data_IF_336490132771
#
_entry.id   IF_336490132771
#
_cell.length_a   1.000
_cell.length_b   1.000
_cell.length_c   1.000
_cell.angle_alpha   90.00
_cell.angle_beta   90.00
_cell.angle_gamma   90.00
#
_symmetry.space_group_name_H-M   'P 1'
#
loop_
_entity.id
_entity.type
_entity.pdbx_description
1 polymer ?
#
# COMPACT_ATOMS: atom_id res chain seq x y z
N UNK A 1 21.45 3.42 10.08
CA UNK A 1 21.44 1.76 10.34
C UNK A 1 20.63 1.11 8.93
N UNK A 2 21.41 0.28 8.03
CA UNK A 2 20.96 -0.15 6.92
C UNK A 2 19.90 -1.61 7.56
N UNK A 3 18.80 -1.50 7.23
CA UNK A 3 17.55 -2.33 7.73
C UNK A 3 17.30 -3.00 6.88
N UNK A 4 17.76 -3.28 5.92
CA UNK A 4 17.28 -4.11 4.74
C UNK A 4 18.95 -5.00 4.32
N UNK A 5 19.70 -4.87 4.88
CA UNK A 5 21.08 -5.26 4.36
C UNK A 5 21.29 -6.93 4.01
N UNK A 6 21.79 -6.93 3.23
CA UNK A 6 21.80 -8.11 2.27
C UNK A 6 20.63 -8.66 1.65
N UNK A 7 19.15 -8.43 2.08
CA UNK A 7 18.04 -8.86 1.95
C UNK A 7 17.75 -8.71 -0.13
N UNK A 8 16.98 -9.52 -0.24
CA UNK A 8 16.60 -9.50 -1.25
C UNK A 8 15.15 -8.89 -1.87
N UNK A 9 15.74 -8.17 -2.92
CA UNK A 9 13.26 -7.58 -3.07
C UNK A 9 13.12 -7.34 -4.38
N UNK A 10 11.73 -8.02 -4.63
CA UNK A 10 11.40 -7.35 -6.13
C UNK A 10 10.21 -6.91 -6.00
N UNK A 11 10.02 -5.89 -6.88
CA UNK A 11 9.08 -4.54 -6.42
C UNK A 11 8.45 -4.07 -8.14
N UNK A 12 7.55 -4.82 -8.20
CA UNK A 12 6.60 -4.59 -9.04
C UNK A 12 6.03 -3.11 -9.41
N UNK A 13 5.65 -2.69 -10.52
CA UNK A 13 6.07 -1.08 -10.85
C UNK A 13 6.82 -0.55 -10.64
N UNK A 14 7.82 -0.63 -10.45
CA UNK A 14 8.63 -0.09 -10.10
C UNK A 14 9.45 1.50 -10.99
N UNK A 15 8.80 1.20 -11.80
CA UNK A 15 9.02 2.96 -12.98
C UNK A 15 8.97 3.86 -12.76
N UNK A 16 7.84 4.04 -11.59
CA UNK A 16 7.11 5.77 -11.18
C UNK A 16 6.60 5.49 -9.97
N UNK A 17 6.25 6.30 -9.28
CA UNK A 17 5.27 6.83 -7.89
C UNK A 17 5.61 5.85 -7.12
N UNK A 18 5.49 5.40 -6.36
CA UNK A 18 5.56 4.39 -5.09
C UNK A 18 6.48 3.70 -5.52
N UNK A 19 6.64 2.54 -6.24
CA UNK A 19 7.64 1.51 -6.76
C UNK A 19 9.00 2.21 -6.83
N UNK A 20 8.72 3.59 -7.54
CA UNK A 20 10.01 3.67 -7.77
C UNK A 20 10.78 4.64 -6.36
N UNK A 21 10.00 5.10 -5.68
CA UNK A 21 10.52 5.35 -4.29
C UNK A 21 11.04 4.20 -3.42
N UNK A 22 10.41 3.51 -3.51
CA UNK A 22 10.41 2.27 -2.65
C UNK A 22 11.74 1.28 -3.22
N UNK A 23 11.80 1.29 -4.40
CA UNK A 23 13.18 1.30 -4.87
C UNK A 23 14.27 1.45 -4.40
N UNK A 24 14.37 2.94 -5.08
CA UNK A 24 15.51 4.05 -4.47
C UNK A 24 15.69 3.60 -2.93
N UNK A 25 14.84 3.76 -1.86
CA UNK A 25 14.90 3.38 -0.55
C UNK A 25 15.38 1.97 0.16
N UNK A 26 14.80 0.77 -0.44
CA UNK A 26 15.17 -0.20 -0.58
C UNK A 26 16.62 -0.26 -0.33
N UNK A 27 17.21 0.02 -1.82
CA UNK A 27 18.18 0.01 -2.36
C UNK A 27 19.46 1.06 -1.32
N UNK A 28 18.89 2.02 -1.08
CA UNK A 28 19.57 2.79 0.34
C UNK A 28 19.67 2.21 1.24
N UNK A 29 19.03 1.17 2.11
CA UNK A 29 18.91 0.51 3.31
C UNK A 29 19.50 -0.98 3.13
N UNK A 30 20.40 -1.19 1.64
CA UNK A 30 21.35 -2.04 1.63
C UNK A 30 20.72 -3.38 1.38
N UNK A 31 19.20 -3.10 0.00
CA UNK A 31 19.03 -4.20 -0.37
C UNK A 31 19.36 -4.58 -1.67
N UNK A 32 19.33 -5.58 -2.23
CA UNK A 32 19.26 -6.38 -3.27
C UNK A 32 17.87 -6.31 -4.36
N UNK A 33 18.14 -5.23 -5.38
CA UNK A 33 16.20 -4.89 -5.72
C UNK A 33 16.47 -5.40 -7.37
N UNK A 34 15.17 -6.52 -7.47
CA UNK A 34 14.69 -6.36 -8.92
C UNK A 34 14.05 -5.30 -9.15
N UNK A 35 13.75 -4.59 -10.02
CA UNK A 35 12.63 -3.17 -10.32
C UNK A 35 11.88 -4.07 -11.64
N UNK A 36 10.86 -4.10 -11.34
CA UNK A 36 9.77 -4.80 -12.36
C UNK A 36 8.74 -3.62 -13.24
N UNK A 37 8.68 -3.30 -14.38
CA UNK A 37 7.61 -2.75 -14.68
C UNK A 37 7.46 -3.13 -16.30
N UNK A 38 6.31 -2.59 -16.69
CA UNK A 38 5.67 -3.04 -18.31
C UNK A 38 6.58 -1.36 -19.06
N UNK A 39 6.70 -0.78 -18.35
CA UNK A 39 7.23 0.52 -19.22
C UNK A 39 8.57 0.76 -18.90
N UNK A 40 9.36 0.28 -20.71
CA UNK A 40 10.49 0.16 -20.62
C UNK A 40 11.14 1.38 -20.65
N UNK A 41 10.76 2.54 -20.99
CA UNK A 41 11.44 3.75 -20.70
C UNK A 41 11.06 4.15 -19.63
N UNK A 42 10.79 4.45 -18.83
CA UNK A 42 10.65 5.03 -17.33
C UNK A 42 11.43 4.01 -16.28
N UNK A 43 11.44 2.79 -16.82
CA UNK A 43 12.10 1.87 -15.68
C UNK A 43 13.25 1.95 -16.41
N UNK A 44 13.74 2.50 -17.31
CA UNK A 44 15.53 2.88 -17.55
C UNK A 44 15.79 3.82 -17.07
N UNK A 45 14.80 5.21 -16.92
CA UNK A 45 15.12 6.44 -16.59
C UNK A 45 15.55 5.93 -14.80
N UNK A 46 14.47 5.01 -14.51
CA UNK A 46 14.45 4.82 -12.80
C UNK A 46 15.75 4.47 -12.94
N UNK A 47 16.27 3.36 -13.68
CA UNK A 47 17.72 2.76 -13.07
C UNK A 47 18.68 3.56 -13.51
N UNK A 48 19.06 4.49 -14.44
CA UNK A 48 19.53 5.83 -14.46
C UNK A 48 19.84 6.52 -13.23
N UNK A 49 18.77 7.08 -12.66
CA UNK A 49 18.63 7.43 -11.37
C UNK A 49 19.44 6.79 -10.00
N UNK A 50 19.23 5.11 -10.06
CA UNK A 50 20.11 4.22 -9.46
C UNK A 50 21.52 4.24 -9.47
N UNK A 51 21.97 3.99 -10.57
CA UNK A 51 23.43 4.50 -11.52
C UNK A 51 24.07 5.56 -10.71
N UNK A 52 23.01 6.72 -10.86
CA UNK A 52 23.72 8.47 -10.61
C UNK A 52 24.01 8.23 -9.05
N UNK A 53 23.07 7.71 -8.25
CA UNK A 53 23.83 7.58 -6.46
C UNK A 53 24.48 6.12 -6.54
N UNK A 54 24.68 5.49 -7.56
CA UNK A 54 25.87 4.54 -7.14
C UNK A 54 25.72 3.60 -6.23
N UNK A 55 24.08 3.30 -6.70
CA UNK A 55 23.45 1.79 -5.75
C UNK A 55 23.32 0.45 -7.25
N UNK A 56 23.60 0.94 -8.52
CA UNK A 56 23.38 -0.02 -9.52
C UNK A 56 24.13 -1.36 -9.55
N UNK A 57 24.79 -1.84 -8.48
CA UNK A 57 25.99 -3.19 -8.27
C UNK A 57 24.67 -3.86 -7.72
N UNK A 58 23.58 -3.15 -6.59
CA UNK A 58 22.63 -4.04 -6.10
C UNK A 58 21.30 -4.12 -6.90
N UNK A 59 20.97 -3.69 -7.86
CA UNK A 59 19.78 -3.31 -8.56
C UNK A 59 20.00 -4.51 -9.98
N UNK A 60 18.90 -4.51 -10.55
CA UNK A 60 18.46 -4.80 -11.83
C UNK A 60 16.93 -4.69 -12.53
N UNK A 61 16.67 -4.70 -13.76
CA UNK A 61 15.59 -4.08 -14.00
C UNK A 61 14.98 -5.47 -15.01
N UNK A 62 13.64 -5.93 -14.34
CA UNK A 62 12.71 -6.90 -15.68
C UNK A 62 12.00 -6.49 -15.88
N UNK A 63 11.66 -5.91 -17.70
CA UNK A 63 10.45 -5.66 -17.65
C UNK A 63 9.12 -6.72 -18.05
N UNK A 64 8.23 -6.62 -17.33
CA UNK A 64 7.05 -7.25 -16.70
C UNK A 64 5.86 -7.08 -16.99
N UNK A 65 5.19 -7.88 -17.34
CA UNK A 65 3.27 -7.05 -17.61
C UNK A 65 2.80 -8.51 -16.52
N UNK A 66 2.49 -7.49 -15.41
CA UNK A 66 2.41 -8.25 -13.87
C UNK A 66 0.79 -9.46 -13.97
N UNK A 67 -0.02 -8.94 -15.26
CA UNK A 67 -0.90 -9.57 -15.81
C UNK A 67 -0.58 -11.32 -16.45
N UNK A 68 0.43 -11.25 -16.78
CA UNK A 68 1.35 -12.51 -17.51
C UNK A 68 2.21 -13.76 -16.58
N UNK A 69 0.94 -14.58 -16.23
CA UNK A 69 2.12 -15.84 -15.41
C UNK A 69 3.19 -15.37 -15.51
N UNK A 70 3.78 -16.20 -16.85
CA UNK A 70 5.20 -16.05 -17.27
C UNK A 70 6.03 -15.32 -17.17
N UNK A 71 5.51 -13.85 -17.17
CA UNK A 71 6.89 -13.01 -16.75
C UNK A 71 6.41 -12.77 -15.47
N UNK A 72 5.56 -12.95 -13.96
CA UNK A 72 5.77 -12.73 -13.10
C UNK A 72 6.93 -13.88 -12.63
N UNK A 73 6.79 -15.14 -13.34
CA UNK A 73 7.85 -16.70 -13.03
C UNK A 73 9.38 -16.08 -12.90
N UNK A 74 9.07 -15.26 -14.44
CA UNK A 74 10.50 -14.86 -14.88
C UNK A 74 11.38 -13.79 -13.92
N UNK A 75 10.40 -12.99 -13.44
CA UNK A 75 10.90 -11.81 -12.52
C UNK A 75 11.25 -12.41 -11.34
N UNK A 76 10.48 -13.87 -10.74
CA UNK A 76 11.07 -14.24 -9.59
C UNK A 76 12.54 -15.09 -9.93
N UNK A 77 12.46 -15.70 -10.65
CA UNK A 77 13.50 -16.79 -11.74
C UNK A 77 14.98 -15.58 -11.80
N UNK A 78 14.57 -14.37 -11.82
CA UNK A 78 15.53 -13.00 -11.76
C UNK A 78 16.38 -12.69 -10.59
N UNK A 79 15.42 -12.33 -9.79
CA UNK A 79 15.86 -12.79 -8.24
C UNK A 79 16.64 -13.29 -7.91
N UNK A 80 16.45 -15.21 -7.84
CA UNK A 80 17.03 -15.88 -7.43
C UNK A 80 18.33 -16.05 -8.22
N UNK A 81 18.32 -15.92 -9.82
CA UNK A 81 19.87 -16.06 -10.68
C UNK A 81 20.39 -14.42 -10.48
N UNK A 82 20.42 -13.42 -10.11
CA UNK A 82 20.74 -12.50 -10.10
C UNK A 82 21.56 -12.50 -7.99
N UNK A 83 20.67 -12.54 -7.41
CA UNK A 83 20.72 -12.67 -6.00
C UNK A 83 21.24 -13.96 -4.86
N UNK A 84 20.58 -14.98 -5.51
CA UNK A 84 20.77 -16.25 -4.73
C UNK A 84 19.18 -16.32 -4.49
N UNK A 85 18.72 -15.63 -4.08
CA UNK A 85 17.41 -15.72 -3.25
C UNK A 85 16.35 -14.66 -3.42
N UNK A 86 15.11 -14.93 -2.61
CA UNK A 86 14.08 -13.14 -2.75
C UNK A 86 13.48 -14.02 -1.25
N UNK A 87 13.55 -12.77 -0.33
CA UNK A 87 13.43 -12.35 0.97
C UNK A 87 12.37 -11.65 0.72
N UNK A 88 11.85 -10.53 -0.24
CA UNK A 88 10.79 -9.41 -0.05
C UNK A 88 10.22 -9.05 -1.42
N UNK A 89 8.65 -9.37 -1.35
CA UNK A 89 8.13 -9.06 -2.59
C UNK A 89 7.44 -7.77 -2.37
N UNK A 90 7.23 -7.09 -3.04
CA UNK A 90 5.94 -5.37 -2.47
C UNK A 90 5.57 -5.75 -4.69
N UNK A 91 4.52 -6.38 -4.37
CA UNK A 91 3.35 -6.09 -5.49
C UNK A 91 2.70 -4.95 -5.30
N UNK A 92 2.68 -4.04 -6.12
CA UNK A 92 2.56 -2.72 -6.26
C UNK A 92 2.40 -2.47 -7.23
N UNK A 93 2.48 -2.98 -8.33
CA UNK A 93 1.65 -2.33 -9.84
C UNK A 93 0.47 -2.22 -9.67
N UNK A 94 -0.01 -1.48 -10.39
CA UNK A 94 -1.53 -1.34 -10.61
C UNK A 94 -2.07 0.00 -11.42
N UNK A 95 -3.03 0.33 -11.90
CA UNK A 95 -4.06 1.15 -12.59
C UNK A 95 -4.73 1.67 -12.15
N UNK A 96 -5.58 2.76 -12.53
CA UNK A 96 -7.05 2.78 -11.74
C UNK A 96 -8.34 1.99 -12.29
N UNK A 97 -8.16 0.75 -13.16
CA UNK A 97 -8.95 0.07 -13.46
C UNK A 97 -10.06 0.70 -14.53
N UNK A 98 -10.95 -0.03 -14.55
CA UNK A 98 -12.40 0.40 -15.34
C UNK A 98 -13.61 1.53 -14.67
N UNK A 99 -13.61 2.48 -15.33
CA UNK A 99 -14.24 3.63 -15.04
C UNK A 99 -15.48 3.84 -15.39
N UNK A 100 -16.73 4.17 -15.21
CA UNK A 100 -17.74 4.71 -15.43
C UNK A 100 -18.89 3.90 -14.86
N UNK A 101 -20.19 4.20 -15.17
CA UNK A 101 -21.78 3.63 -14.77
C UNK A 101 -21.36 1.99 -14.12
N UNK A 102 -21.84 1.44 -13.73
CA UNK A 102 -22.05 -0.05 -13.67
C UNK A 102 -23.31 -0.50 -14.83
N UNK A 103 -23.86 0.21 -15.32
CA UNK A 103 -24.21 -0.59 -16.58
C UNK A 103 -24.14 0.25 -17.96
N UNK A 104 -22.61 0.35 -18.01
CA UNK A 104 -21.87 0.21 -19.03
C UNK A 104 -20.32 -0.03 -19.44
N UNK A 105 -19.80 -0.56 -17.80
CA UNK A 105 -18.75 -0.89 -17.67
C UNK A 105 -18.50 -2.58 -18.54
N UNK A 106 -17.36 -2.69 -19.43
CA UNK A 106 -17.82 -3.79 -20.54
C UNK A 106 -16.85 -5.01 -19.30
N UNK A 107 -17.04 -6.19 -19.49
CA UNK A 107 -16.67 -7.21 -18.69
C UNK A 107 -15.38 -7.37 -19.11
N UNK A 108 -14.71 -7.15 -20.59
CA UNK A 108 -13.34 -7.40 -20.38
C UNK A 108 -12.37 -6.20 -20.17
N UNK A 109 -12.83 -5.04 -19.50
CA UNK A 109 -12.39 -4.05 -18.96
C UNK A 109 -12.50 -4.68 -17.53
N UNK A 110 -13.57 -4.63 -17.16
CA UNK A 110 -13.53 -5.56 -15.68
C UNK A 110 -12.51 -6.68 -15.76
N UNK A 111 -12.58 -7.49 -16.04
CA UNK A 111 -11.70 -8.70 -15.84
C UNK A 111 -9.97 -8.28 -16.63
N UNK A 112 -9.62 -7.12 -17.14
CA UNK A 112 -8.25 -6.88 -17.34
C UNK A 112 -7.74 -6.13 -16.10
N UNK A 113 -9.09 -5.32 -15.42
CA UNK A 113 -8.71 -4.69 -14.18
C UNK A 113 -8.44 -5.48 -12.68
N UNK A 114 -9.18 -7.06 -13.13
CA UNK A 114 -8.95 -7.89 -11.72
C UNK A 114 -7.63 -8.70 -12.47
N UNK A 115 -7.17 -8.76 -13.75
CA UNK A 115 -5.90 -9.47 -13.95
C UNK A 115 -4.93 -8.53 -13.37
N UNK A 116 -4.32 -7.34 -13.48
CA UNK A 116 -3.85 -6.51 -13.14
C UNK A 116 -3.58 -6.44 -11.78
N UNK A 117 -4.70 -5.69 -11.23
CA UNK A 117 -4.95 -5.21 -9.86
C UNK A 117 -5.08 -6.57 -8.50
N UNK A 118 -5.63 -7.65 -8.84
CA UNK A 118 -5.46 -8.39 -8.11
C UNK A 118 -5.17 -10.06 -8.16
N UNK A 119 -5.50 -10.17 -9.70
CA UNK A 119 -4.68 -12.06 -9.71
C UNK A 119 -3.23 -11.72 -9.98
N UNK A 120 -2.35 -10.49 -10.23
CA UNK A 120 -1.04 -9.98 -10.03
C UNK A 120 -0.39 -10.21 -9.01
N UNK A 121 -1.36 -10.06 -7.86
CA UNK A 121 -0.66 -9.96 -6.34
C UNK A 121 -0.92 -11.50 -6.03
N UNK A 122 -1.82 -12.60 -6.51
CA UNK A 122 -1.84 -14.31 -6.35
C UNK A 122 -1.11 -14.63 -6.47
N UNK A 123 -0.51 -14.02 -8.27
CA UNK A 123 1.22 -14.37 -8.65
C UNK A 123 2.12 -14.34 -8.37
N UNK A 124 2.17 -12.82 -7.87
CA UNK A 124 3.59 -12.80 -6.96
C UNK A 124 3.72 -13.51 -6.01
N UNK A 125 2.88 -13.56 -4.92
CA UNK A 125 2.86 -14.22 -4.01
C UNK A 125 3.00 -15.59 -4.04
N UNK A 126 2.00 -16.06 -5.44
CA UNK A 126 2.44 -17.77 -5.35
C UNK A 126 3.74 -18.44 -5.74
N UNK A 127 4.96 -17.76 -6.25
CA UNK A 127 6.31 -17.55 -6.98
C UNK A 127 7.14 -16.95 -6.00
N UNK A 128 6.68 -15.90 -5.13
CA UNK A 128 7.29 -15.41 -4.41
C UNK A 128 7.74 -16.57 -3.71
N UNK A 129 6.52 -17.50 -3.07
CA UNK A 129 6.04 -18.11 -1.33
C UNK A 129 6.94 -19.31 -2.04
N UNK A 130 7.55 -19.99 -3.52
CA UNK A 130 8.10 -20.94 -3.69
C UNK A 130 9.21 -20.94 -3.24
N UNK A 131 10.02 -19.71 -3.33
CA UNK A 131 11.01 -19.60 -3.08
C UNK A 131 11.48 -19.40 -1.36
N UNK A 132 10.74 -18.48 -1.00
CA UNK A 132 10.66 -17.83 0.29
C UNK A 132 10.35 -19.19 1.43
N UNK A 133 10.07 -20.44 0.83
CA UNK A 133 9.85 -21.74 1.52
C UNK A 133 10.99 -22.07 1.79
N UNK A 134 12.01 -21.61 1.17
CA UNK A 134 13.25 -22.43 1.02
C UNK A 134 14.35 -21.47 2.22
N UNK A 135 13.79 -20.48 2.21
CA UNK A 135 14.71 -19.93 2.94
C UNK A 135 14.11 -19.90 4.42
N UNK A 136 15.27 -20.13 5.83
CA UNK A 136 15.37 -20.37 6.96
C UNK A 136 14.41 -19.55 7.45
N UNK A 137 14.69 -18.22 7.54
CA UNK A 137 14.41 -16.93 7.92
C UNK A 137 12.58 -16.63 7.11
N UNK A 138 12.30 -17.51 6.10
CA UNK A 138 11.06 -17.20 5.72
C UNK A 138 11.04 -15.79 4.67
N UNK A 139 10.15 -15.29 4.91
CA UNK A 139 10.01 -13.64 3.40
C UNK A 139 8.68 -12.91 4.03
N UNK A 140 8.80 -11.79 3.53
CA UNK A 140 7.65 -10.97 3.46
C UNK A 140 7.42 -10.26 2.09
N UNK A 141 5.91 -10.39 2.09
CA UNK A 141 5.19 -10.13 1.13
C UNK A 141 3.98 -8.61 1.24
N UNK A 142 4.48 -7.79 0.34
CA UNK A 142 3.67 -6.62 0.83
C UNK A 142 2.97 -6.53 -0.44
N UNK A 143 1.53 -6.07 -0.02
CA UNK A 143 0.62 -5.91 -1.75
C UNK A 143 -0.13 -4.78 -1.51
N UNK A 144 -0.26 -3.81 -2.23
CA UNK A 144 -0.53 -2.34 -2.39
C UNK A 144 -2.11 -2.74 -2.31
N UNK A 145 -2.59 -2.42 -1.44
CA UNK A 145 -4.17 -2.46 -1.21
C UNK A 145 -4.75 -0.55 -1.88
N UNK A 146 -5.72 -0.11 -1.35
CA UNK A 146 -6.09 0.93 -1.35
C UNK A 146 -7.20 1.58 -0.28
N UNK A 147 -7.53 2.76 0.49
CA UNK A 147 -8.88 2.84 1.34
C UNK A 147 -10.00 3.05 0.65
N UNK A 148 -9.80 2.47 -1.00
CA UNK A 148 -10.87 2.06 -1.86
C UNK A 148 -11.28 0.95 -1.50
N UNK A 149 -10.47 -0.16 -1.10
CA UNK A 149 -10.81 -1.27 -1.02
C UNK A 149 -11.27 -1.32 0.74
N UNK A 150 -11.29 -0.27 1.25
CA UNK A 150 -12.14 -0.43 2.73
C UNK A 150 -13.77 0.16 2.78
N UNK A 151 -14.07 0.77 2.05
CA UNK A 151 -15.54 1.15 1.97
C UNK A 151 -15.69 1.84 0.45
N UNK A 152 -17.32 2.31 0.46
CA UNK A 152 -17.54 2.68 -0.94
C UNK A 152 -17.31 4.16 -1.14
N UNK A 153 -17.13 4.31 -2.69
CA UNK A 153 -17.18 5.70 -2.70
C UNK A 153 -15.41 6.81 -2.74
N UNK A 154 -14.65 5.70 -2.61
CA UNK A 154 -13.11 5.79 -2.26
C UNK A 154 -12.58 5.81 -3.88
N UNK A 155 -13.31 4.93 -5.12
CA UNK A 155 -12.70 4.84 -6.02
C UNK A 155 -13.77 4.59 -7.25
N UNK A 156 -12.67 4.50 -8.40
CA UNK A 156 -13.41 3.06 -9.52
C UNK A 156 -14.71 1.95 -8.87
N UNK A 157 -15.55 1.07 -9.33
CA UNK A 157 -16.23 0.68 -9.01
C UNK A 157 -15.17 -1.22 -9.27
N UNK A 158 -14.17 -1.50 -10.51
CA UNK A 158 -13.91 -2.36 -10.14
C UNK A 158 -12.84 -2.72 -9.58
N UNK A 159 -11.87 -1.33 -9.63
CA UNK A 159 -10.64 -0.89 -8.97
C UNK A 159 -10.98 -0.85 -7.19
N UNK A 160 -11.74 -0.68 -6.74
CA UNK A 160 -12.30 -0.91 -5.50
C UNK A 160 -12.66 -2.13 -4.98
N UNK A 161 -13.45 -2.89 -5.68
CA UNK A 161 -13.63 -4.36 -5.73
C UNK A 161 -12.37 -5.52 -5.71
N UNK A 162 -11.73 -4.83 -6.40
CA UNK A 162 -10.12 -5.87 -6.79
C UNK A 162 -9.70 -5.57 -5.53
N UNK A 163 -8.90 -3.95 -4.71
CA UNK A 163 -8.54 -3.32 -3.27
C UNK A 163 -9.17 -4.33 -2.73
N UNK A 164 -10.32 -4.41 -1.92
CA UNK A 164 -10.90 -5.12 -1.52
C UNK A 164 -10.63 -6.82 -1.38
N UNK A 165 -10.48 -7.20 -2.49
CA UNK A 165 -10.19 -8.85 -2.51
C UNK A 165 -8.56 -9.19 -2.30
N UNK A 166 -7.69 -7.66 -2.62
CA UNK A 166 -6.09 -7.81 -2.25
C UNK A 166 -5.91 -7.57 -0.58
N UNK A 167 -6.85 -6.97 0.23
CA UNK A 167 -7.55 -6.99 1.82
C UNK A 167 -7.41 -8.15 2.79
N UNK A 168 -8.88 -8.92 1.27
CA UNK A 168 -9.21 -10.06 2.34
C UNK A 168 -8.13 -11.25 1.92
N UNK A 169 -7.46 -11.05 0.94
CA UNK A 169 -6.33 -12.27 0.45
C UNK A 169 -4.98 -12.35 1.19
N UNK A 170 -4.53 -10.92 1.19
CA UNK A 170 -3.82 -11.09 2.38
C UNK A 170 -4.13 -11.71 3.98
N UNK A 171 -5.39 -11.49 4.08
CA UNK A 171 -5.75 -12.23 5.70
C UNK A 171 -5.53 -14.01 5.58
N UNK A 172 -6.12 -14.43 4.26
CA UNK A 172 -6.19 -15.80 3.60
C UNK A 172 -4.41 -16.19 3.30
N UNK A 173 -3.95 -15.62 2.86
CA UNK A 173 -2.41 -15.40 2.74
C UNK A 173 -1.70 -15.92 3.54
N UNK A 174 -1.61 -14.89 4.70
CA UNK A 174 -1.28 -15.22 6.14
C UNK A 174 -0.91 -16.28 6.76
N UNK A 175 -2.41 -16.82 7.01
CA UNK A 175 -2.43 -17.94 7.08
C UNK A 175 -1.75 -19.01 7.07
N UNK A 176 -1.78 -19.17 5.36
CA UNK A 176 -1.27 -20.22 5.17
C UNK A 176 0.23 -20.20 4.77
N UNK A 177 0.68 -19.47 5.14
CA UNK A 177 2.01 -18.92 4.49
C UNK A 177 2.85 -18.73 6.08
N UNK A 178 2.15 -18.70 7.09
CA UNK A 178 2.65 -18.13 8.64
C UNK A 178 3.53 -19.15 9.03
N UNK A 179 3.16 -20.92 8.77
CA UNK A 179 3.93 -22.08 9.17
C UNK A 179 5.22 -21.87 8.33
N UNK A 180 5.68 -21.29 7.66
CA UNK A 180 6.51 -20.94 6.79
C UNK A 180 7.92 -19.70 6.94
N UNK A 181 6.81 -19.41 7.93
CA UNK A 181 7.70 -17.97 8.35
C UNK A 181 7.95 -16.63 7.39
N UNK A 182 6.50 -16.69 6.44
CA UNK A 182 6.15 -15.77 5.59
C UNK A 182 5.21 -14.98 5.92
N UNK A 183 5.03 -13.55 5.77
CA UNK A 183 4.68 -12.62 6.86
C UNK A 183 4.03 -12.36 5.40
N UNK A 184 2.49 -11.80 5.27
CA UNK A 184 2.05 -10.95 4.43
C UNK A 184 0.90 -9.91 4.77
N UNK A 185 1.01 -9.11 3.83
CA UNK A 185 0.30 -7.59 4.58
C UNK A 185 0.03 -7.31 3.31
N UNK A 186 -0.99 -5.53 3.50
CA UNK A 186 -1.32 -4.94 2.67
C UNK A 186 -1.57 -3.48 3.09
N UNK A 187 -0.77 -2.38 2.48
CA UNK A 187 -0.80 -1.27 2.52
C UNK A 187 -2.37 -0.49 1.75
N UNK A 188 -2.89 0.25 2.57
CA UNK A 188 -4.01 0.54 1.76
C UNK A 188 -3.38 2.90 1.75
N UNK A 189 -2.77 2.65 0.74
CA UNK A 189 -2.47 4.72 0.48
C UNK A 189 -4.06 5.34 0.02
N UNK A 190 -4.41 6.65 0.67
CA UNK A 190 -4.79 7.62 0.65
C UNK A 190 -4.77 8.38 -0.68
N UNK A 191 -5.07 9.61 -0.54
CA UNK A 191 -4.60 10.34 -1.81
C UNK A 191 -2.64 10.62 -1.84
N UNK A 192 -2.09 9.58 -2.54
CA UNK A 192 -0.82 10.02 -2.71
C UNK A 192 -0.77 10.71 -4.42
N UNK A 193 0.30 11.33 -4.14
CA UNK A 193 0.97 12.40 -5.36
C UNK A 193 2.04 11.39 -6.07
N UNK A 194 1.51 10.74 -7.04
CA UNK A 194 1.89 9.78 -8.15
C UNK A 194 1.26 9.93 -9.73
N UNK A 195 2.03 9.40 -10.59
CA UNK A 195 1.45 10.12 -12.20
C UNK A 195 -0.34 9.25 -12.03
N UNK A 196 -0.33 8.36 -11.59
CA UNK A 196 -1.79 7.40 -11.30
C UNK A 196 -3.16 8.48 -10.85
N UNK A 197 -2.55 9.80 -10.12
CA UNK A 197 -3.05 10.12 -9.80
C UNK A 197 -3.23 11.98 -10.24
N UNK A 198 -2.59 12.06 -10.50
CA UNK A 198 -2.29 13.36 -11.16
C UNK A 198 -2.82 14.14 -11.49
N UNK A 199 -3.49 13.46 -12.74
CA UNK A 199 -4.56 14.59 -13.31
C UNK A 199 -5.80 14.51 -12.74
N UNK A 200 -5.91 13.87 -11.51
CA UNK A 200 -8.06 13.89 -10.55
C UNK A 200 -7.58 14.99 -9.62
N UNK A 201 -5.79 15.10 -9.14
CA UNK A 201 -5.85 16.00 -8.00
C UNK A 201 -4.98 17.65 -8.36
N UNK A 202 -5.52 17.97 -9.49
CA UNK A 202 -5.36 19.72 -9.55
C UNK A 202 -6.29 20.09 -9.15
N UNK A 203 -5.96 21.15 -8.20
CA UNK A 203 -7.15 22.14 -7.45
C UNK A 203 -7.92 21.29 -6.48
N UNK A 204 -7.68 20.02 -6.07
CA UNK A 204 -8.45 19.62 -4.95
C UNK A 204 -8.07 19.40 -3.99
N UNK A 205 -8.59 20.30 -2.42
CA UNK A 205 -8.05 20.45 -1.07
C UNK A 205 -9.42 18.49 -0.74
N UNK A 206 -8.42 17.68 -0.42
CA UNK A 206 -8.53 17.15 0.65
C UNK A 206 -9.56 17.64 1.96
N UNK A 207 -10.63 17.00 2.24
CA UNK A 207 -10.98 17.20 3.57
C UNK A 207 -10.49 15.60 4.82
N UNK A 208 -9.34 15.71 5.01
CA UNK A 208 -8.52 14.93 5.95
C UNK A 208 -7.87 15.55 7.26
N UNK A 209 -7.53 14.71 8.26
CA UNK A 209 -7.10 15.67 9.44
C UNK A 209 -5.58 16.06 8.98
N UNK A 210 -4.48 15.52 8.01
CA UNK A 210 -3.18 15.79 7.75
C UNK A 210 -3.49 16.19 6.33
N UNK A 211 -3.95 17.58 5.90
CA UNK A 211 -4.25 18.45 5.05
C UNK A 211 -3.76 18.66 3.58
N UNK A 212 -2.41 18.10 3.45
CA UNK A 212 -1.83 17.36 2.10
C UNK A 212 -1.84 16.21 2.07
N UNK A 213 -1.43 15.71 0.72
CA UNK A 213 -1.21 14.51 0.18
C UNK A 213 -0.22 14.08 0.35
N UNK A 214 -0.24 13.00 0.55
CA UNK A 214 0.70 11.96 0.95
C UNK A 214 1.52 11.52 -0.30
N UNK A 215 3.07 11.72 -0.12
CA UNK A 215 3.89 11.33 -0.80
C UNK A 215 4.38 9.74 -1.31
N UNK A 216 4.68 9.61 -2.29
CA UNK A 216 5.67 7.84 -2.77
C UNK A 216 6.45 8.01 -1.41
N UNK A 217 6.97 8.59 -0.70
CA UNK A 217 7.37 8.51 0.39
C UNK A 217 6.80 7.72 1.62
N UNK A 218 6.22 8.20 1.86
CA UNK A 218 5.26 7.81 2.94
C UNK A 218 4.92 6.46 2.69
N UNK A 219 4.61 5.95 1.72
CA UNK A 219 3.99 4.21 1.55
C UNK A 219 5.57 3.86 1.58
N UNK A 220 6.54 4.37 0.80
CA UNK A 220 7.82 3.32 0.97
C UNK A 220 8.40 3.40 2.08
N UNK A 221 8.36 4.18 3.04
CA UNK A 221 8.51 4.11 4.52
C UNK A 221 7.73 2.97 5.30
N UNK A 222 6.83 2.87 5.01
CA UNK A 222 5.49 1.80 5.66
C UNK A 222 5.50 0.40 4.65
N UNK A 223 7.02 0.33 3.71
CA UNK A 223 6.98 -0.54 2.98
C UNK A 223 8.02 -0.82 3.86
N UNK A 224 9.17 -0.37 3.79
CA UNK A 224 10.26 -0.26 4.52
C UNK A 224 10.33 -1.09 5.76
N UNK A 225 9.44 -0.63 6.76
CA UNK A 225 8.77 -1.26 7.77
C UNK A 225 8.76 -2.98 8.32
N UNK A 226 7.42 -2.92 7.00
CA UNK A 226 6.87 -4.24 6.33
C UNK A 226 7.57 -5.40 6.26
N UNK A 227 9.20 -4.67 5.21
CA UNK A 227 9.90 -5.09 4.44
C UNK A 227 11.01 -5.97 5.84
N UNK A 228 11.44 -5.32 7.09
CA UNK A 228 12.33 -5.42 7.71
C UNK A 228 11.76 -6.25 8.86
N UNK A 229 12.62 -7.01 9.36
CA UNK A 229 12.74 -7.28 10.90
C UNK A 229 12.25 -6.69 12.14
N UNK A 230 11.60 -5.56 11.73
CA UNK A 230 11.16 -5.00 13.05
C UNK A 230 9.64 -5.19 12.91
N UNK A 231 8.86 -5.05 11.95
CA UNK A 231 7.67 -6.12 11.32
C UNK A 231 7.52 -7.52 11.66
N UNK A 232 8.32 -8.07 12.18
CA UNK A 232 8.80 -9.68 12.32
C UNK A 232 7.16 -10.36 12.85
N UNK A 233 6.52 -9.62 14.06
CA UNK A 233 5.55 -10.42 14.51
C UNK A 233 4.24 -9.77 13.74
N UNK A 234 4.25 -9.34 12.52
CA UNK A 234 3.41 -8.30 11.73
C UNK A 234 2.74 -9.18 10.97
N UNK A 235 1.96 -9.89 10.63
CA UNK A 235 1.18 -10.55 9.26
C UNK A 235 -0.51 -10.72 9.52
N UNK A 236 -1.12 -10.66 8.01
CA UNK A 236 -2.38 -10.34 8.11
C UNK A 236 -3.23 -9.24 8.13
N UNK A 237 -2.41 -8.26 8.54
CA UNK A 237 -2.89 -6.74 8.69
C UNK A 237 -3.12 -5.60 7.50
N UNK A 238 -4.00 -5.05 7.43
CA UNK A 238 -3.77 -4.01 6.72
C UNK A 238 -3.62 -2.30 7.11
N UNK A 239 -2.19 -1.95 6.34
CA UNK A 239 -2.22 -0.84 6.90
C UNK A 239 -2.44 0.51 6.44
N UNK A 240 -3.78 1.32 6.72
CA UNK A 240 -3.91 2.67 6.10
C UNK A 240 -2.35 3.58 6.06
N UNK A 241 -2.21 4.43 5.36
CA UNK A 241 -1.19 5.92 4.72
C UNK A 241 -2.28 6.46 4.19
N UNK A 242 -3.20 7.32 4.86
CA UNK A 242 -4.35 8.02 4.45
C UNK A 242 -4.56 9.24 4.70
N UNK A 243 -3.45 9.70 6.09
CA UNK A 243 -3.66 11.20 6.50
C UNK A 243 -4.51 11.31 7.38
N UNK A 244 -5.45 10.11 7.45
CA UNK A 244 -6.91 10.35 8.41
C UNK A 244 -8.17 10.25 7.24
N UNK A 245 -7.81 10.10 6.03
CA UNK A 245 -9.28 10.18 5.00
C UNK A 245 -10.15 8.84 5.31
N UNK A 246 -10.22 8.11 5.68
CA UNK A 246 -10.73 7.19 5.67
C UNK A 246 -11.71 7.08 7.59
N UNK A 247 -10.94 7.79 8.13
CA UNK A 247 -12.01 8.62 9.31
C UNK A 247 -12.79 8.89 9.09
N UNK A 248 -14.31 8.14 9.89
CA UNK A 248 -15.43 8.87 9.50
C UNK A 248 -15.52 10.72 9.87
N UNK A 249 -15.38 11.47 9.31
CA UNK A 249 -15.50 12.76 9.35
C UNK A 249 -17.28 13.64 8.79
N UNK A 250 -18.06 12.45 9.33
CA UNK A 250 -19.96 12.76 9.24
C UNK A 250 -19.55 14.02 10.39
N UNK A 251 -19.22 14.76 10.55
CA UNK A 251 -19.37 15.25 11.36
C UNK A 251 -19.80 16.14 12.78
N UNK A 252 -20.54 14.34 13.27
CA UNK A 252 -21.61 14.58 14.74
C UNK A 252 -20.69 14.83 15.41
N UNK A 253 -19.51 14.49 15.89
CA UNK A 253 -18.70 15.11 17.20
C UNK A 253 -18.44 16.65 16.79
N UNK A 254 -18.02 16.99 15.33
CA UNK A 254 -17.66 18.74 15.05
C UNK A 254 -19.08 19.29 15.22
N UNK A 255 -19.96 18.98 14.69
CA UNK A 255 -21.02 19.59 14.91
C UNK A 255 -21.64 19.65 16.05
N UNK A 256 -21.54 18.81 17.44
CA UNK A 256 -21.61 18.58 18.66
C UNK A 256 -21.34 19.74 19.39
N UNK A 257 -19.56 19.88 18.82
CA UNK A 257 -18.46 20.91 19.46
C UNK A 257 -19.20 22.01 19.36
N UNK A 258 -19.32 21.78 17.95
CA UNK A 258 -19.76 23.52 17.48
C UNK A 258 -21.16 24.04 18.19
N UNK A 259 -21.81 22.62 18.21
CA UNK A 259 -23.33 23.55 19.24
C UNK A 259 -22.62 23.89 20.56
N UNK A 260 -21.78 22.68 21.74
CA UNK A 260 -21.73 23.59 22.66
C UNK A 260 -20.79 24.57 22.55
N UNK A 261 -20.45 25.15 21.80
CA UNK A 261 -19.38 26.27 21.49
C UNK A 261 -20.35 27.25 21.62
N UNK A 262 -21.27 26.97 20.57
CA UNK A 262 -22.12 28.12 20.59
C UNK A 262 -23.34 28.74 22.10
N UNK A 263 -23.18 27.48 22.27
CA UNK A 263 -23.80 27.43 23.85
C UNK A 263 -22.68 28.39 25.16
N UNK A 264 -21.57 28.06 24.86
CA UNK A 264 -20.74 28.58 26.19
C UNK A 264 -20.32 28.17 26.90
N UNK A 265 -20.43 26.19 26.00
CA UNK A 265 -19.87 25.41 27.48
C UNK A 265 -18.92 25.02 26.83
N UNK A 266 -17.70 25.31 26.83
CA UNK A 266 -16.59 24.30 26.83
C UNK A 266 -15.92 23.31 26.78
N UNK A 267 -16.16 22.57 28.05
CA UNK A 267 -16.02 21.47 29.13
C UNK A 267 -17.63 20.95 30.01
N UNK A 268 -17.89 19.67 29.35
CA UNK A 268 -18.72 18.43 30.31
C UNK A 268 -17.89 17.81 31.09
N UNK A 269 -17.86 17.79 32.39
CA UNK A 269 -17.71 16.71 33.17
C UNK A 269 -18.86 15.81 34.04
N UNK A 270 -18.38 14.71 33.70
CA UNK A 270 -19.43 13.72 34.46
C UNK A 270 -20.52 13.48 33.46
N UNK A 271 -20.18 13.73 32.02
CA UNK A 271 -21.25 13.35 30.86
C UNK A 271 -21.95 11.89 31.33
N UNK A 272 -23.31 11.84 31.45
CA UNK A 272 -23.69 10.54 31.42
C UNK A 272 -24.78 10.68 30.36
N UNK A 273 -24.54 10.06 29.14
CA UNK A 273 -25.51 9.97 28.31
C UNK A 273 -26.68 8.81 28.12
N UNK A 274 -27.29 9.05 29.34
CA UNK A 274 -27.93 8.03 29.93
C UNK A 274 -28.88 8.22 31.06
N UNK A 275 -30.18 7.53 31.42
CA UNK A 275 -30.97 7.66 32.56
C UNK A 275 -30.24 7.14 33.80
N UNK A 276 -28.73 7.92 34.53
CA UNK A 276 -28.45 7.01 35.46
C UNK A 276 -28.44 8.13 36.90
N UNK A 277 -29.13 9.34 36.29
CA UNK A 277 -29.53 10.22 37.51
C UNK A 277 -28.31 10.81 38.37
N UNK A 278 -27.47 10.96 37.47
CA UNK A 278 -26.44 11.54 38.26
C UNK A 278 -26.16 12.57 36.91
N UNK A 279 -25.79 14.14 37.62
CA UNK A 279 -26.09 15.01 36.78
C UNK A 279 -24.91 15.22 35.92
N UNK A 280 -24.82 16.09 35.17
CA UNK A 280 -23.47 16.32 34.25
C UNK A 280 -23.10 17.53 34.65
N UNK A 281 -21.98 18.26 35.00
CA UNK A 281 -21.40 19.67 35.32
C UNK A 281 -20.97 19.95 34.39
N UNK A 282 -21.24 21.42 34.27
CA UNK A 282 -20.48 22.16 32.53
C UNK A 282 -19.27 23.07 33.67
N UNK A 283 -18.27 22.60 33.35
CA UNK A 283 -17.18 23.78 33.56
C UNK A 283 -16.97 24.66 32.55
N UNK A 284 -16.07 26.22 32.26
CA UNK A 284 -16.15 26.84 31.33
C UNK A 284 -14.17 26.45 31.87
N UNK A 285 -13.01 26.61 30.95
CA UNK A 285 -12.02 26.35 31.27
C UNK A 285 -11.26 28.08 31.68
N UNK A 286 -10.82 28.21 32.91
CA UNK A 286 -9.85 29.27 33.11
C UNK A 286 -8.85 28.89 32.04
N UNK A 287 -8.38 30.56 31.52
CA UNK A 287 -7.13 30.48 30.52
C UNK A 287 -6.20 30.61 31.39
#
# INVERSE_FOLDING_TARGET
MKRLQNKVAVITGAASGIGKETALLFLEHGANVVLADMNKITLEETFELIKQKNLDQNACICLTDVSVERDIETLVDMAVDQFGTLDILFNNAGIGGAIGPITHINADEWDRSFQILLKSVFLGSKYAARVMKKNVTGGSIINTASIAGMGGGSGPLAYSAAKAGVINFCKNAAIELGPDKIRVNAISPGAINTPLLATAIEDSKLDQPIEDFGMPIDIANTALFLASDESRFITGINICVDGGLTLDQSGLMKDAAEHYSKMGIERVVGMNMGSTGIESVIENLEE
#
